data_IF_344895922558
#
_entry.id   IF_344895922558
#
_cell.length_a   1.000
_cell.length_b   1.000
_cell.length_c   1.000
_cell.angle_alpha   90.00
_cell.angle_beta   90.00
_cell.angle_gamma   90.00
#
_symmetry.space_group_name_H-M   'P 1'
#
loop_
_entity.id
_entity.type
_entity.pdbx_description
1 polymer ?
#
# COMPACT_ATOMS: atom_id res chain seq x y z
N UNK A 1 20.30 6.21 -13.29
CA UNK A 1 19.32 6.24 -13.21
C UNK A 1 18.18 6.14 -12.75
N UNK A 2 17.17 6.55 -11.94
CA UNK A 2 16.54 6.01 -11.39
C UNK A 2 15.37 5.91 -12.21
N UNK A 3 15.19 4.28 -12.35
CA UNK A 3 13.81 4.60 -12.95
C UNK A 3 12.12 4.30 -12.03
N UNK A 4 12.98 4.99 -11.43
CA UNK A 4 11.60 4.85 -10.34
C UNK A 4 11.40 6.17 -9.84
N UNK A 5 11.68 7.24 -10.59
CA UNK A 5 11.37 8.34 -9.85
C UNK A 5 9.90 8.68 -10.26
N UNK A 6 9.60 9.39 -9.33
CA UNK A 6 7.76 9.75 -9.16
C UNK A 6 7.82 11.72 -9.69
N UNK A 7 6.75 11.97 -10.18
CA UNK A 7 6.43 12.70 -10.68
C UNK A 7 6.60 13.65 -8.98
N UNK A 8 6.49 15.57 -9.18
CA UNK A 8 6.31 15.92 -7.64
C UNK A 8 5.10 15.66 -7.12
N UNK A 9 4.63 15.20 -5.87
CA UNK A 9 3.35 15.06 -5.44
C UNK A 9 3.24 13.65 -5.36
N UNK A 10 3.57 12.67 -6.20
CA UNK A 10 3.24 11.56 -5.51
C UNK A 10 4.35 10.40 -4.95
N UNK A 11 3.75 9.61 -4.38
CA UNK A 11 4.65 8.75 -3.19
C UNK A 11 4.10 7.64 -3.56
N UNK A 12 4.97 6.40 -2.67
CA UNK A 12 4.93 4.87 -2.69
C UNK A 12 4.87 4.61 -1.74
N UNK A 13 3.43 4.18 -1.29
CA UNK A 13 2.97 3.40 0.26
C UNK A 13 3.37 2.08 0.12
N UNK A 14 3.59 1.36 1.52
CA UNK A 14 3.55 0.24 1.69
C UNK A 14 3.18 -0.35 3.03
N UNK A 15 1.87 -0.87 3.03
CA UNK A 15 1.64 -1.01 4.16
C UNK A 15 1.75 -2.97 4.49
N UNK A 16 1.45 -2.83 6.01
CA UNK A 16 1.82 -4.40 6.08
C UNK A 16 0.99 -4.76 7.44
N UNK A 17 0.62 -5.48 7.60
CA UNK A 17 -0.67 -5.71 8.24
C UNK A 17 -0.62 -7.38 8.43
N UNK A 18 -0.79 -7.94 9.68
CA UNK A 18 -1.42 -9.32 10.12
C UNK A 18 -2.48 -10.09 9.20
N UNK A 19 -3.54 -9.09 8.73
CA UNK A 19 -4.71 -9.74 8.20
C UNK A 19 -5.02 -8.98 7.21
N UNK A 20 -6.10 -9.61 5.81
CA UNK A 20 -6.02 -9.09 5.07
C UNK A 20 -6.96 -7.32 5.36
N UNK A 21 -7.97 -7.81 6.05
CA UNK A 21 -9.27 -6.83 6.34
C UNK A 21 -8.21 -5.67 6.80
N UNK A 22 -7.41 -5.74 7.53
CA UNK A 22 -6.96 -4.52 7.96
C UNK A 22 -6.09 -3.68 6.78
N UNK A 23 -5.62 -4.72 6.08
CA UNK A 23 -4.94 -4.16 5.18
C UNK A 23 -5.81 -3.32 3.96
N UNK A 24 -6.69 -4.05 3.85
CA UNK A 24 -7.99 -3.29 2.98
C UNK A 24 -8.38 -2.38 3.52
N UNK A 25 -8.75 -2.21 5.18
CA UNK A 25 -9.16 -1.00 5.46
C UNK A 25 -8.17 0.35 5.40
N UNK A 26 -6.93 0.10 5.52
CA UNK A 26 -5.91 0.99 5.15
C UNK A 26 -6.05 1.70 3.33
N UNK A 27 -6.23 0.64 2.82
CA UNK A 27 -6.16 1.10 1.75
C UNK A 27 -7.63 1.75 0.94
N UNK A 28 -8.34 1.57 2.07
CA UNK A 28 -9.78 2.49 1.54
C UNK A 28 -9.98 3.45 2.35
N UNK A 29 -8.80 3.64 3.24
CA UNK A 29 -9.20 5.15 3.91
C UNK A 29 -7.51 6.28 2.70
N UNK A 30 -7.00 5.56 2.37
CA UNK A 30 -5.97 6.05 1.82
C UNK A 30 -6.78 6.73 0.40
N UNK A 31 -7.51 5.43 -0.01
CA UNK A 31 -8.02 6.30 -1.42
C UNK A 31 -9.43 7.43 -1.09
N UNK A 32 -9.57 7.49 -0.19
CA UNK A 32 -10.66 8.26 0.75
C UNK A 32 -10.12 10.05 0.18
N UNK A 33 -8.37 9.62 0.40
CA UNK A 33 -8.36 10.60 0.94
C UNK A 33 -7.14 11.20 -0.28
N UNK A 34 -6.46 10.39 -0.14
CA UNK A 34 -5.49 10.74 -1.94
C UNK A 34 -6.47 10.15 -3.16
N UNK A 35 -5.71 10.59 -4.42
CA UNK A 35 -6.22 10.06 -5.67
C UNK A 35 -4.35 9.11 -5.77
N UNK A 36 -5.17 7.49 -5.77
CA UNK A 36 -4.20 6.20 -5.66
C UNK A 36 -4.62 5.27 -6.91
N UNK A 37 -3.12 5.35 -7.54
CA UNK A 37 -3.15 3.97 -8.44
C UNK A 37 -3.91 2.73 -8.32
N UNK A 38 -2.94 1.94 -9.14
CA UNK A 38 -3.36 0.35 -8.91
C UNK A 38 -2.85 -0.11 -7.80
N UNK A 39 -2.99 -0.80 -6.60
CA UNK A 39 -2.13 -1.83 -5.50
C UNK A 39 -1.85 -2.79 -5.84
N UNK A 40 -1.08 -3.32 -5.25
CA UNK A 40 -0.26 -4.80 -5.75
C UNK A 40 -0.29 -5.36 -4.12
N UNK A 41 -0.67 -6.68 -4.02
CA UNK A 41 -1.37 -6.80 -2.93
C UNK A 41 -0.27 -8.27 -2.58
N UNK A 42 0.24 -8.63 -1.79
CA UNK A 42 0.98 -10.02 -1.78
C UNK A 42 0.72 -10.49 -0.67
N UNK A 43 1.33 -12.01 -0.16
CA UNK A 43 1.33 -12.21 1.56
C UNK A 43 2.13 -13.10 1.47
N UNK A 44 3.05 -13.09 2.33
CA UNK A 44 4.27 -14.13 2.71
C UNK A 44 4.07 -14.12 4.25
N UNK A 45 4.43 -15.97 4.06
CA UNK A 45 4.43 -16.64 5.52
C UNK A 45 5.75 -16.83 5.76
N UNK A 46 5.57 -16.14 7.18
CA UNK A 46 7.11 -16.88 8.09
C UNK A 46 6.78 -17.73 8.67
N UNK A 47 7.65 -18.81 8.02
CA UNK A 47 7.65 -20.16 8.82
C UNK A 47 8.48 -21.01 9.73
N UNK A 48 9.31 -19.89 10.00
CA UNK A 48 10.62 -20.08 10.76
C UNK A 48 10.97 -19.86 12.18
N UNK A 49 10.04 -18.65 12.23
CA UNK A 49 10.06 -18.85 14.10
C UNK A 49 8.48 -18.37 14.27
N UNK A 50 7.79 -17.97 13.24
CA UNK A 50 6.27 -17.95 13.95
C UNK A 50 5.25 -19.02 12.90
N UNK A 51 5.46 -20.29 12.88
CA UNK A 51 4.33 -20.59 12.24
C UNK A 51 3.31 -20.83 12.14
N UNK A 52 2.64 -20.57 10.79
CA UNK A 52 0.97 -19.98 10.33
C UNK A 52 1.06 -18.67 10.72
N UNK A 53 1.91 -18.17 10.64
CA UNK A 53 1.78 -16.39 10.40
C UNK A 53 2.14 -15.84 9.20
N UNK A 54 1.18 -15.18 8.73
CA UNK A 54 1.57 -14.56 7.19
C UNK A 54 1.51 -13.34 7.47
N UNK A 55 2.24 -12.45 6.65
CA UNK A 55 2.14 -11.41 6.67
C UNK A 55 1.73 -10.71 5.34
N UNK A 56 0.71 -9.57 5.38
CA UNK A 56 0.10 -9.14 4.13
C UNK A 56 0.35 -7.64 3.83
N UNK A 57 0.76 -8.01 2.60
CA UNK A 57 1.73 -6.41 2.00
C UNK A 57 0.69 -5.36 1.02
N UNK A 58 0.93 -4.80 0.97
CA UNK A 58 0.19 -3.82 -0.10
C UNK A 58 1.43 -2.65 -0.27
N UNK A 59 1.52 -2.65 -1.72
CA UNK A 59 1.96 -1.33 -2.04
C UNK A 59 1.57 -0.65 -3.05
N UNK A 60 1.17 0.71 -3.26
CA UNK A 60 0.27 1.49 -3.73
C UNK A 60 1.22 2.99 -3.80
N UNK A 61 0.88 3.77 -5.43
CA UNK A 61 1.54 4.70 -5.33
C UNK A 61 0.12 5.63 -4.96
N UNK A 62 0.21 6.94 -4.51
CA UNK A 62 -0.56 8.10 -3.99
C UNK A 62 -0.27 9.27 -4.99
N UNK A 63 -1.22 10.18 -4.64
CA UNK A 63 -1.07 11.44 -5.52
C UNK A 63 -1.19 12.36 -4.63
N UNK A 64 -0.86 13.38 -4.00
CA UNK A 64 -1.36 14.67 -3.59
C UNK A 64 -1.58 15.70 -4.18
N UNK A 65 -1.26 15.86 -5.22
CA UNK A 65 -2.01 17.01 -5.64
C UNK A 65 -2.88 16.54 -6.31
N UNK A 66 -3.09 15.45 -7.00
CA UNK A 66 -4.39 15.40 -7.89
C UNK A 66 -5.83 15.00 -6.62
N UNK A 67 -5.95 15.34 -5.45
CA UNK A 67 -6.96 15.02 -4.93
C UNK A 67 -7.97 15.39 -4.86
N UNK A 68 -9.17 14.89 -4.50
CA UNK A 68 -10.21 15.07 -4.83
C UNK A 68 -10.36 16.38 -4.18
N UNK A 69 -10.60 16.73 -3.53
CA UNK A 69 -11.10 17.59 -3.03
C UNK A 69 -11.91 18.18 -3.40
N UNK A 70 -12.59 18.35 -3.53
CA UNK A 70 -13.52 19.14 -3.84
C UNK A 70 -13.68 20.05 -3.89
#
# INVERSE_FOLDING_TARGET
MRTDELPDGQGNVSIEAADEATVAAIEELLRLHFRAGPAVRYSEYHAISVPHRAVHHLTLTLDTRGSTQP
#
